data_IF_658015286123
#
_entry.id   IF_658015286123
#
_cell.length_a   1.000
_cell.length_b   1.000
_cell.length_c   1.000
_cell.angle_alpha   90.00
_cell.angle_beta   90.00
_cell.angle_gamma   90.00
#
_symmetry.space_group_name_H-M   'P 1'
#
loop_
_entity.id
_entity.type
_entity.pdbx_description
1 polymer ?
#
# COMPACT_ATOMS: atom_id res chain seq x y z
N UNK A 1 11.31 16.15 -9.92
CA UNK A 1 11.44 14.99 -9.49
C UNK A 1 11.01 13.99 -10.90
N UNK A 2 10.98 12.84 -10.80
CA UNK A 2 10.95 11.78 -11.48
C UNK A 2 9.40 11.20 -10.64
N UNK A 3 8.32 11.68 -11.70
CA UNK A 3 6.94 10.51 -11.17
C UNK A 3 6.74 9.65 -11.73
N UNK A 4 6.53 8.34 -11.52
CA UNK A 4 6.39 6.82 -12.57
C UNK A 4 5.18 7.23 -13.34
N UNK A 5 4.28 7.54 -12.96
CA UNK A 5 3.35 7.45 -13.87
C UNK A 5 1.91 8.37 -13.16
N UNK A 6 1.77 9.70 -14.38
CA UNK A 6 1.28 10.36 -13.26
C UNK A 6 -0.25 10.25 -13.24
N UNK A 7 -0.85 10.47 -12.28
CA UNK A 7 -2.22 10.81 -11.74
C UNK A 7 -2.77 11.02 -13.27
N UNK A 8 -4.01 10.20 -13.65
CA UNK A 8 -4.97 10.44 -14.36
C UNK A 8 -5.31 12.04 -14.63
N UNK A 9 -5.69 12.70 -15.82
CA UNK A 9 -6.66 13.56 -15.93
C UNK A 9 -7.59 13.30 -16.00
N UNK A 10 -8.60 12.79 -16.64
CA UNK A 10 -9.69 11.77 -16.79
C UNK A 10 -10.19 11.25 -15.44
N UNK A 11 -11.44 11.29 -14.98
CA UNK A 11 -11.73 10.47 -13.99
C UNK A 11 -12.73 8.64 -15.15
N UNK A 12 -12.44 7.70 -14.19
CA UNK A 12 -12.66 6.62 -14.33
C UNK A 12 -14.40 7.26 -14.31
N UNK A 13 -15.20 6.01 -15.39
CA UNK A 13 -16.52 5.78 -14.97
C UNK A 13 -17.47 6.07 -13.52
N UNK A 14 -18.35 6.90 -13.26
CA UNK A 14 -18.88 6.53 -12.35
C UNK A 14 -18.19 7.07 -11.21
N UNK A 15 -16.98 7.91 -11.18
CA UNK A 15 -16.55 9.13 -9.98
C UNK A 15 -17.15 10.29 -10.33
N UNK A 16 -17.15 10.51 -9.32
CA UNK A 16 -17.29 12.14 -9.61
C UNK A 16 -16.41 12.77 -7.89
N UNK A 17 -16.26 13.86 -7.98
CA UNK A 17 -15.19 14.49 -7.53
C UNK A 17 -16.19 15.32 -6.35
N UNK A 18 -16.13 15.35 -4.68
CA UNK A 18 -16.72 15.90 -3.86
C UNK A 18 -16.48 17.23 -3.93
N UNK A 19 -17.83 17.85 -3.52
CA UNK A 19 -17.65 19.52 -3.96
C UNK A 19 -17.57 20.02 -2.60
N UNK A 20 -16.93 21.24 -2.69
CA UNK A 20 -16.95 22.34 -1.29
C UNK A 20 -15.27 21.79 -0.32
N UNK A 21 -14.74 20.74 -0.87
CA UNK A 21 -12.96 20.59 -0.43
C UNK A 21 -12.17 21.82 -0.43
N UNK A 22 -11.69 22.30 1.08
CA UNK A 22 -10.56 22.82 1.37
C UNK A 22 -9.37 22.77 0.01
N UNK A 23 -8.72 23.70 -0.67
CA UNK A 23 -7.63 23.04 -1.24
C UNK A 23 -6.40 22.41 -0.19
N UNK A 24 -5.93 21.73 -1.11
CA UNK A 24 -4.76 20.69 -0.25
C UNK A 24 -3.29 22.27 -0.35
N UNK A 25 -2.99 22.49 1.30
CA UNK A 25 -2.25 23.09 1.67
C UNK A 25 -0.71 22.31 2.38
N UNK A 26 0.40 22.20 1.37
CA UNK A 26 1.23 21.53 2.89
C UNK A 26 1.67 22.46 4.04
N UNK A 27 1.70 23.60 3.81
CA UNK A 27 2.14 24.16 4.78
C UNK A 27 1.18 24.44 5.70
N UNK A 28 0.28 24.07 5.98
CA UNK A 28 -1.25 24.02 6.81
C UNK A 28 -1.03 22.88 7.37
N UNK A 29 -1.36 21.96 6.25
CA UNK A 29 -2.23 20.71 6.61
C UNK A 29 -1.02 19.50 6.82
N UNK A 30 0.30 19.96 6.37
CA UNK A 30 1.72 18.55 6.84
C UNK A 30 1.83 18.92 8.46
N UNK A 31 2.85 18.32 8.61
CA UNK A 31 3.60 18.20 9.97
C UNK A 31 4.82 17.51 10.28
N UNK A 32 5.65 17.30 9.43
CA UNK A 32 6.14 15.51 8.88
C UNK A 32 7.27 16.11 9.87
N UNK A 33 7.48 14.63 10.40
CA UNK A 33 8.29 14.26 11.02
C UNK A 33 8.83 12.95 10.64
N UNK A 34 10.42 12.66 10.82
CA UNK A 34 10.84 11.16 10.77
C UNK A 34 10.41 10.10 11.91
N UNK A 35 9.88 8.55 11.61
CA UNK A 35 10.04 7.93 12.99
C UNK A 35 11.43 7.59 13.64
N UNK A 36 11.58 7.28 14.48
CA UNK A 36 12.43 7.70 15.94
C UNK A 36 13.75 6.31 15.30
N UNK A 37 12.81 5.43 15.08
CA UNK A 37 13.51 4.25 14.72
C UNK A 37 12.85 3.12 13.66
N UNK A 38 13.90 2.53 13.03
CA UNK A 38 12.99 1.50 11.96
C UNK A 38 13.42 0.00 11.91
N UNK A 39 12.88 -0.90 11.59
CA UNK A 39 13.03 -2.69 11.46
C UNK A 39 13.36 -2.68 9.96
N UNK A 40 14.38 -3.59 9.82
CA UNK A 40 14.73 -3.70 8.54
C UNK A 40 14.23 -5.25 8.48
N UNK A 41 14.05 -5.80 7.23
CA UNK A 41 13.54 -7.16 6.94
C UNK A 41 14.40 -8.23 7.38
N UNK A 42 15.88 -7.91 7.59
CA UNK A 42 17.00 -8.95 8.21
C UNK A 42 16.26 -9.13 10.20
N UNK A 43 16.02 -7.86 10.37
CA UNK A 43 15.40 -7.76 11.91
C UNK A 43 13.97 -8.78 12.20
N UNK A 44 13.15 -8.87 10.87
CA UNK A 44 11.68 -9.74 11.28
C UNK A 44 12.18 -11.10 10.49
N UNK A 45 13.22 -11.49 10.60
CA UNK A 45 14.22 -12.46 10.31
C UNK A 45 13.93 -13.41 8.81
N UNK A 46 14.06 -12.54 7.72
CA UNK A 46 14.37 -12.39 6.33
C UNK A 46 15.91 -12.87 6.06
N UNK A 47 16.00 -13.65 4.96
CA UNK A 47 17.31 -13.86 4.58
C UNK A 47 17.96 -13.10 3.55
N UNK A 48 19.04 -12.92 3.08
CA UNK A 48 19.36 -11.87 2.01
C UNK A 48 19.14 -11.82 0.82
N UNK A 49 18.88 -13.53 0.70
CA UNK A 49 18.32 -14.13 -0.23
C UNK A 49 17.31 -13.65 -0.95
N UNK A 50 16.10 -13.82 0.03
CA UNK A 50 14.65 -13.24 0.21
C UNK A 50 14.71 -11.80 -0.12
N UNK A 51 15.66 -10.81 0.51
CA UNK A 51 15.84 -9.36 0.03
C UNK A 51 15.94 -8.96 -1.19
N UNK A 52 17.10 -9.53 -1.64
CA UNK A 52 18.00 -9.14 -2.87
C UNK A 52 17.39 -8.54 -4.14
N UNK A 53 15.64 -9.02 -4.43
CA UNK A 53 15.19 -8.40 -5.63
C UNK A 53 14.18 -7.46 -4.52
N UNK A 54 14.61 -6.94 -4.00
CA UNK A 54 13.13 -5.98 -3.49
C UNK A 54 13.80 -4.73 -3.07
N UNK A 55 12.81 -4.10 -3.48
CA UNK A 55 12.88 -2.15 -3.46
C UNK A 55 13.67 -1.63 -2.44
N UNK A 56 13.51 -2.19 -1.42
CA UNK A 56 14.41 -1.99 -0.23
C UNK A 56 14.25 -2.79 0.74
N UNK A 57 15.53 -2.83 1.86
CA UNK A 57 15.70 -3.76 3.04
C UNK A 57 14.93 -3.39 4.20
N UNK A 58 14.29 -1.93 4.17
CA UNK A 58 13.00 -1.94 5.04
C UNK A 58 12.31 -2.48 5.53
N UNK A 59 12.25 -2.36 6.98
CA UNK A 59 10.82 -3.68 6.94
C UNK A 59 9.59 -2.85 6.97
N UNK A 60 9.86 -1.94 9.09
CA UNK A 60 8.76 -0.98 9.60
C UNK A 60 9.36 0.07 10.45
N UNK A 61 8.20 1.18 10.36
CA UNK A 61 8.90 2.11 11.32
C UNK A 61 7.91 1.76 12.55
N UNK A 62 8.24 2.91 13.51
CA UNK A 62 7.77 3.69 14.66
C UNK A 62 7.08 4.08 14.20
N UNK A 63 5.75 4.89 14.71
CA UNK A 63 4.98 5.78 14.57
C UNK A 63 5.47 7.01 14.52
N UNK A 64 5.25 7.91 12.66
CA UNK A 64 5.70 9.09 12.72
C UNK A 64 4.41 10.44 12.53
N UNK A 65 5.06 11.36 12.68
CA UNK A 65 4.00 12.02 12.08
C UNK A 65 3.45 13.06 10.68
N UNK A 66 2.38 12.64 10.15
CA UNK A 66 2.42 13.65 8.83
C UNK A 66 1.57 14.42 8.93
N UNK A 67 0.50 14.69 9.18
CA UNK A 67 -0.82 15.36 9.24
C UNK A 67 -0.14 16.35 10.43
N UNK A 68 -0.57 17.58 10.18
CA UNK A 68 -0.92 18.76 11.28
C UNK A 68 -2.25 18.66 12.06
N UNK A 69 -2.47 19.37 13.34
CA UNK A 69 -3.56 19.06 13.18
C UNK A 69 -5.01 19.71 12.69
N UNK A 70 -4.62 20.59 11.57
CA UNK A 70 -5.41 21.59 10.54
C UNK A 70 -5.76 19.76 9.19
N UNK A 71 -4.63 19.71 9.17
CA UNK A 71 -4.81 18.41 8.17
C UNK A 71 -5.31 17.04 8.60
N UNK A 72 -5.50 16.37 10.20
CA UNK A 72 -5.91 15.64 10.67
C UNK A 72 -7.04 15.94 10.90
N UNK A 73 -8.21 16.95 10.77
CA UNK A 73 -9.58 17.83 10.85
C UNK A 73 -9.83 17.22 9.25
N UNK A 74 -9.30 17.64 8.15
CA UNK A 74 -9.89 18.00 6.97
C UNK A 74 -9.82 16.05 7.10
N UNK A 75 -8.85 15.79 7.15
CA UNK A 75 -8.58 14.15 6.19
C UNK A 75 -10.06 13.12 7.43
N UNK A 76 -9.97 13.49 8.68
CA UNK A 76 -11.33 12.94 9.26
C UNK A 76 -12.77 13.17 8.65
N UNK A 77 -12.72 14.45 8.04
CA UNK A 77 -14.44 15.00 7.70
C UNK A 77 -13.95 14.32 5.83
N UNK A 78 -12.96 14.36 5.51
CA UNK A 78 -13.27 13.58 3.98
C UNK A 78 -13.00 12.25 3.79
N UNK A 79 -12.53 11.17 5.03
CA UNK A 79 -12.97 10.06 5.19
C UNK A 79 -14.96 9.50 5.41
N UNK A 80 -15.35 10.48 6.47
CA UNK A 80 -16.57 10.29 6.95
C UNK A 80 -17.50 11.16 5.40
N UNK A 81 -17.19 11.87 4.67
CA UNK A 81 -18.01 12.28 3.34
C UNK A 81 -17.47 10.64 2.56
N UNK A 82 -16.22 10.16 2.29
CA UNK A 82 -16.36 8.86 1.45
C UNK A 82 -16.72 7.53 1.54
N UNK A 83 -17.52 8.08 3.22
CA UNK A 83 -17.63 6.86 3.68
C UNK A 83 -19.32 6.21 2.87
N UNK A 84 -19.62 6.87 2.40
CA UNK A 84 -21.04 6.35 1.59
C UNK A 84 -20.52 5.44 0.37
N UNK A 85 -19.18 5.76 0.03
CA UNK A 85 -18.80 4.73 -1.41
C UNK A 85 -18.04 3.38 -0.75
N UNK A 86 -18.37 3.24 0.89
CA UNK A 86 -17.73 2.11 1.24
C UNK A 86 -17.95 0.61 1.17
N UNK A 87 -17.59 0.06 0.65
CA UNK A 87 -18.17 -1.73 0.50
C UNK A 87 -16.98 -2.44 1.11
N UNK A 88 -17.43 -3.77 0.69
CA UNK A 88 -16.95 -4.87 1.21
C UNK A 88 -15.60 -5.27 -0.15
N UNK A 89 -14.55 -5.55 0.72
CA UNK A 89 -12.88 -6.00 0.22
C UNK A 89 -12.77 -7.67 0.45
N UNK A 90 -13.28 -8.53 -0.73
CA UNK A 90 -13.15 -10.06 -0.56
C UNK A 90 -13.62 -10.31 1.08
N UNK A 91 -13.42 -11.50 1.29
CA UNK A 91 -13.56 -11.47 2.95
C UNK A 91 -12.25 -11.42 4.62
N UNK A 92 -11.42 -10.21 3.96
CA UNK A 92 -10.61 -9.81 4.31
C UNK A 92 -11.00 -8.43 5.42
N UNK A 93 -12.09 -7.68 4.53
CA UNK A 93 -12.24 -5.90 4.93
C UNK A 93 -13.70 -5.73 4.77
N UNK A 94 -14.78 -5.58 5.68
CA UNK A 94 -15.86 -5.59 5.40
C UNK A 94 -16.56 -4.06 4.84
N UNK A 95 -15.56 -3.18 5.76
CA UNK A 95 -15.89 -1.71 5.21
C UNK A 95 -14.86 -1.05 4.61
N UNK A 96 -14.48 -1.22 3.24
CA UNK A 96 -12.88 -0.14 2.71
C UNK A 96 -13.68 0.94 1.46
N UNK A 97 -12.71 2.42 1.47
CA UNK A 97 -13.18 2.68 -0.10
C UNK A 97 -11.63 2.66 -0.94
N UNK A 98 -11.64 2.15 -1.75
CA UNK A 98 -11.01 1.77 -3.17
C UNK A 98 -11.66 3.03 -4.00
N UNK A 99 -10.09 3.74 -4.74
CA UNK A 99 -10.26 4.85 -5.65
C UNK A 99 -10.77 5.85 -5.06
N UNK A 100 -10.45 6.10 -3.64
CA UNK A 100 -10.86 7.76 -2.99
C UNK A 100 -9.91 8.83 -3.42
N UNK A 101 -8.87 8.65 -3.74
CA UNK A 101 -8.29 9.50 -4.91
C UNK A 101 -8.87 10.65 -6.18
N UNK A 102 -9.91 9.38 -6.44
CA UNK A 102 -10.93 9.80 -7.51
C UNK A 102 -11.91 10.74 -7.59
N UNK A 103 -12.56 10.56 -5.84
CA UNK A 103 -13.78 11.04 -5.61
C UNK A 103 -12.99 12.17 -4.71
N UNK A 104 -11.87 12.54 -3.93
CA UNK A 104 -11.08 13.60 -3.01
C UNK A 104 -10.23 14.14 -3.53
N UNK A 105 -9.97 15.31 -4.01
CA UNK A 105 -9.59 15.87 -4.74
C UNK A 105 -7.99 16.49 -3.98
N UNK A 106 -8.60 16.64 -1.88
CA UNK A 106 -7.61 16.97 -1.39
C UNK A 106 -7.00 15.56 -0.88
N UNK A 107 -7.52 14.24 -0.76
CA UNK A 107 -7.23 12.78 -0.43
C UNK A 107 -5.85 13.05 -2.07
N UNK A 108 -6.46 12.88 -3.22
CA UNK A 108 -5.32 13.22 -3.88
C UNK A 108 -4.10 13.82 -3.64
N UNK A 109 -4.21 15.26 -3.62
CA UNK A 109 -3.24 15.78 -3.82
C UNK A 109 -2.36 15.88 -2.42
N UNK A 110 -3.44 15.26 -1.37
CA UNK A 110 -1.82 14.47 -0.01
C UNK A 110 -1.25 13.15 -0.52
N UNK A 111 -2.17 12.06 -0.93
CA UNK A 111 -1.49 11.14 -1.41
C UNK A 111 0.03 10.97 -2.65
N UNK A 112 -0.69 12.22 -3.75
CA UNK A 112 0.97 12.55 -4.24
C UNK A 112 1.66 13.34 -4.22
N UNK A 113 1.34 14.04 -2.83
CA UNK A 113 2.12 15.44 -1.99
C UNK A 113 3.39 14.82 -2.43
N UNK A 114 4.40 15.74 -2.92
CA UNK A 114 5.33 15.80 -3.03
C UNK A 114 6.90 15.65 -1.89
N UNK A 115 6.28 16.78 -0.61
CA UNK A 115 6.86 16.54 0.58
C UNK A 115 6.67 15.20 1.17
N UNK A 116 5.54 14.75 1.43
CA UNK A 116 5.23 13.43 1.92
C UNK A 116 6.02 11.99 1.19
N UNK A 117 6.13 12.04 -0.31
CA UNK A 117 7.17 11.32 -0.88
C UNK A 117 8.72 11.51 -0.62
N UNK A 118 8.87 12.74 -0.64
CA UNK A 118 10.50 12.67 0.01
C UNK A 118 10.41 12.48 1.27
N UNK A 119 9.66 12.36 2.59
CA UNK A 119 9.65 12.04 3.23
C UNK A 119 10.26 10.23 3.60
N UNK A 120 8.97 9.67 2.21
CA UNK A 120 8.75 8.44 2.33
C UNK A 120 10.26 7.98 1.48
N UNK A 121 10.45 8.52 0.42
CA UNK A 121 11.86 8.22 -0.05
C UNK A 121 13.01 8.09 0.74
N UNK A 122 13.41 9.22 2.04
CA UNK A 122 14.15 8.75 2.99
C UNK A 122 13.55 7.76 3.90
N UNK A 123 12.43 7.30 4.69
CA UNK A 123 12.09 6.35 5.24
C UNK A 123 12.62 4.67 4.68
N UNK A 124 11.95 4.26 3.27
CA UNK A 124 12.52 3.08 2.73
C UNK A 124 13.53 3.14 2.27
N UNK A 125 14.80 4.42 2.33
CA UNK A 125 16.11 3.98 1.42
C UNK A 125 15.98 3.68 0.70
N UNK A 126 14.68 4.53 -0.70
CA UNK A 126 14.83 3.60 -2.16
C UNK A 126 14.24 4.96 -3.02
N UNK A 127 14.34 5.09 -4.29
CA UNK A 127 13.88 6.07 -5.21
C UNK A 127 12.92 5.10 -5.17
N UNK A 128 11.38 6.18 -4.86
CA UNK A 128 10.11 5.61 -5.22
C UNK A 128 9.31 6.57 -6.02
N UNK A 129 8.18 6.57 -5.96
CA UNK A 129 7.18 7.32 -6.35
C UNK A 129 5.95 6.69 -5.97
N UNK A 130 4.52 7.64 -5.57
CA UNK A 130 3.20 7.39 -5.44
C UNK A 130 2.70 5.82 -6.43
N UNK A 131 2.14 5.45 -5.64
CA UNK A 131 1.91 4.17 -6.85
C UNK A 131 1.13 4.35 -8.21
N UNK A 132 1.77 3.81 -8.99
CA UNK A 132 1.41 3.86 -10.71
C UNK A 132 -0.12 4.04 -11.07
N UNK A 133 -0.94 2.87 -10.02
CA UNK A 133 -2.19 2.49 -10.23
C UNK A 133 -2.89 3.14 -9.04
N UNK A 134 -3.56 4.31 -9.66
CA UNK A 134 -3.98 5.90 -8.29
C UNK A 134 -5.18 4.47 -7.56
N UNK A 135 -5.52 3.58 -7.89
CA UNK A 135 -6.62 3.07 -6.90
C UNK A 135 -6.09 2.55 -5.50
N UNK A 136 -4.96 2.24 -5.72
CA UNK A 136 -4.27 2.14 -4.50
C UNK A 136 -3.40 3.15 -3.28
N UNK A 137 -4.36 4.30 -3.86
CA UNK A 137 -3.78 5.79 -3.34
C UNK A 137 -5.04 5.98 -2.14
N UNK A 138 -4.46 6.54 -0.66
CA UNK A 138 -5.29 7.30 0.08
C UNK A 138 -6.48 5.97 -0.06
N UNK A 139 -6.69 4.65 0.55
CA UNK A 139 -7.16 3.74 0.64
C UNK A 139 -7.68 3.34 2.18
N UNK A 140 -8.82 3.71 2.15
CA UNK A 140 -9.60 4.11 3.57
C UNK A 140 -10.09 2.46 4.34
N UNK A 141 -10.10 1.61 5.35
CA UNK A 141 -10.18 0.99 6.28
C UNK A 141 -11.33 2.22 7.38
N UNK A 142 -12.44 1.43 7.84
CA UNK A 142 -13.60 1.62 8.44
C UNK A 142 -14.02 0.24 9.19
N UNK A 143 -13.92 0.72 10.62
CA UNK A 143 -14.47 -1.25 11.68
C UNK A 143 -15.54 -1.06 11.02
N UNK A 144 -15.88 -2.85 11.43
CA UNK A 144 -16.95 -3.73 10.83
C UNK A 144 -18.38 -3.41 12.13
N UNK A 145 -19.19 -3.92 11.17
CA UNK A 145 -20.35 -3.64 11.68
C UNK A 145 -20.61 -4.69 13.42
N UNK A 146 -19.71 -6.21 13.00
CA UNK A 146 -19.31 -6.54 14.75
C UNK A 146 -18.23 -7.17 15.04
N UNK A 147 -18.25 -6.88 16.35
CA UNK A 147 -16.75 -6.02 17.32
C UNK A 147 -15.95 -7.05 16.88
N UNK A 148 -16.49 -8.45 16.99
CA UNK A 148 -15.28 -9.82 17.04
C UNK A 148 -14.71 -9.83 15.68
N UNK A 149 -14.84 -9.26 14.71
CA UNK A 149 -14.45 -9.21 13.29
C UNK A 149 -13.00 -8.43 13.38
N UNK A 150 -12.35 -8.72 12.54
CA UNK A 150 -11.25 -8.28 12.50
C UNK A 150 -11.41 -6.32 11.67
N UNK A 151 -10.81 -5.34 11.67
CA UNK A 151 -11.31 -4.36 10.71
C UNK A 151 -10.37 -4.74 9.29
N UNK A 152 -9.42 -5.62 9.52
CA UNK A 152 -8.35 -5.89 8.45
C UNK A 152 -7.52 -7.47 8.94
N UNK A 153 -7.83 -8.95 8.48
CA UNK A 153 -7.29 -10.11 8.54
C UNK A 153 -5.55 -9.99 8.83
N UNK A 154 -5.20 -10.50 9.83
CA UNK A 154 -3.64 -10.82 9.38
C UNK A 154 -3.37 -11.49 7.87
N UNK A 155 -2.53 -10.32 7.46
CA UNK A 155 -2.12 -10.68 6.06
C UNK A 155 -0.98 -9.76 5.78
N UNK A 156 -0.32 -9.91 4.29
CA UNK A 156 0.46 -9.29 3.80
C UNK A 156 0.33 -8.26 2.88
N UNK A 157 0.48 -7.05 2.27
CA UNK A 157 -0.13 -5.93 1.82
C UNK A 157 -0.12 -6.65 0.05
N UNK A 158 -1.36 -6.39 -0.74
CA UNK A 158 -1.30 -6.15 -2.53
C UNK A 158 -0.59 -5.36 -2.95
N UNK A 159 0.04 -4.01 -2.35
CA UNK A 159 1.11 -3.42 -2.40
C UNK A 159 2.83 -3.15 -2.22
N UNK A 160 3.79 -2.79 -2.44
CA UNK A 160 5.11 -2.73 -2.23
C UNK A 160 5.48 -2.33 -1.01
N UNK A 161 5.39 -1.33 -1.18
CA UNK A 161 5.76 0.09 -0.01
C UNK A 161 4.03 0.55 0.53
N UNK A 162 4.24 1.09 1.71
CA UNK A 162 2.97 2.12 2.00
C UNK A 162 3.69 2.37 3.36
N UNK A 163 2.59 3.61 3.71
CA UNK A 163 2.41 4.00 5.18
C UNK A 163 0.93 3.54 6.05
N UNK A 164 0.60 3.48 6.58
CA UNK A 164 -0.90 3.20 7.43
C UNK A 164 -1.28 4.49 8.32
N UNK A 165 -1.68 5.48 8.21
CA UNK A 165 -2.06 6.81 8.70
C UNK A 165 -3.51 5.98 9.79
N UNK A 166 -3.77 6.97 11.04
CA UNK A 166 -4.69 6.78 12.10
C UNK A 166 -5.60 8.25 11.88
N UNK A 167 -6.35 8.01 10.99
CA UNK A 167 -7.36 9.43 10.96
C UNK A 167 -8.17 9.75 11.92
N UNK A 168 -9.34 8.18 12.56
CA UNK A 168 -9.55 8.70 13.68
C UNK A 168 -8.29 8.61 15.19
N UNK A 169 -9.29 9.40 15.94
CA UNK A 169 -8.24 9.59 17.35
C UNK A 169 -8.32 8.36 18.29
N UNK A 170 -6.82 7.25 17.86
CA UNK A 170 -6.38 6.67 18.87
C UNK A 170 -6.94 6.48 20.02
N UNK A 171 -6.76 7.72 20.70
CA UNK A 171 -7.26 7.64 22.27
C UNK A 171 -8.85 7.31 22.47
N UNK A 172 -9.37 7.33 21.84
CA UNK A 172 -11.04 7.69 21.56
C UNK A 172 -11.05 5.62 21.08
N UNK A 173 -10.35 5.04 20.91
CA UNK A 173 -10.87 3.66 20.53
C UNK A 173 -10.45 2.60 21.74
N UNK A 174 -10.83 1.48 21.68
CA UNK A 174 -10.59 0.26 22.47
C UNK A 174 -10.81 -0.58 21.81
N UNK A 175 -9.55 -1.64 21.44
CA UNK A 175 -8.66 -2.61 20.36
C UNK A 175 -8.97 -1.54 19.06
N UNK A 176 -9.25 -2.18 17.82
CA UNK A 176 -8.88 -1.68 16.70
C UNK A 176 -7.62 -1.38 16.06
N UNK A 177 -6.39 -1.19 16.85
CA UNK A 177 -5.09 -1.22 16.85
C UNK A 177 -4.19 -1.61 15.55
N UNK A 178 -3.50 -0.95 14.93
CA UNK A 178 -2.49 -1.84 13.92
C UNK A 178 -1.28 -2.82 14.61
N UNK A 179 -1.52 -4.08 14.45
CA UNK A 179 -0.52 -4.82 14.43
C UNK A 179 -0.07 -5.55 13.62
N UNK A 180 1.71 -5.81 14.06
CA UNK A 180 2.30 -6.09 12.85
C UNK A 180 3.22 -7.43 13.46
N UNK A 181 3.85 -8.54 12.78
CA UNK A 181 4.38 -9.67 13.42
C UNK A 181 6.05 -9.67 13.14
N UNK A 182 6.51 -9.85 14.39
CA UNK A 182 7.93 -9.84 14.21
C UNK A 182 8.47 -11.48 13.80
N UNK A 183 8.53 -11.48 12.22
CA UNK A 183 8.15 -12.74 11.92
C UNK A 183 7.98 -12.81 10.25
N UNK A 184 8.28 -13.59 9.76
CA UNK A 184 8.61 -13.66 8.18
C UNK A 184 6.75 -14.38 7.64
N UNK A 185 6.56 -13.72 6.14
CA UNK A 185 5.76 -14.56 5.67
C UNK A 185 5.22 -15.45 5.39
N UNK A 186 6.55 -16.17 5.30
CA UNK A 186 6.27 -18.03 5.52
C UNK A 186 6.45 -18.55 6.84
N UNK A 187 6.66 -17.88 7.69
CA UNK A 187 6.20 -18.17 9.04
C UNK A 187 4.78 -18.12 8.95
N UNK A 188 4.40 -16.88 9.02
CA UNK A 188 2.95 -16.95 8.94
C UNK A 188 2.02 -17.55 8.49
N UNK A 189 2.35 -17.94 6.72
CA UNK A 189 1.51 -19.15 5.93
C UNK A 189 1.69 -20.00 6.86
N UNK A 190 3.04 -21.25 7.18
CA UNK A 190 2.84 -21.96 8.14
C UNK A 190 1.49 -21.84 9.43
N UNK A 191 2.57 -21.21 9.86
CA UNK A 191 1.06 -20.90 10.99
C UNK A 191 -0.34 -21.04 11.01
N UNK A 192 -0.46 -20.40 9.74
CA UNK A 192 -1.82 -20.56 8.97
C UNK A 192 -2.52 -21.92 8.63
N UNK A 193 -1.29 -22.38 8.21
CA UNK A 193 -1.07 -24.19 7.79
C UNK A 193 -1.87 -24.96 8.72
N UNK A 194 -1.15 -24.59 10.16
CA UNK A 194 -1.47 -25.34 11.05
C UNK A 194 -2.48 -24.77 12.01
N UNK A 195 -3.91 -23.71 11.40
CA UNK A 195 -4.97 -23.01 11.68
C UNK A 195 -4.55 -22.25 13.03
N UNK A 196 -3.36 -21.46 13.36
CA UNK A 196 -3.33 -20.80 14.07
C UNK A 196 -2.50 -19.44 13.53
N UNK A 197 -2.35 -18.41 14.49
CA UNK A 197 -2.34 -17.06 14.19
C UNK A 197 -0.76 -16.45 14.77
N UNK A 198 -0.42 -15.66 14.25
CA UNK A 198 1.01 -15.25 14.89
C UNK A 198 1.03 -15.12 16.37
N UNK A 199 2.14 -16.03 16.80
CA UNK A 199 1.92 -15.49 18.45
C UNK A 199 2.05 -14.20 19.17
N UNK A 200 1.24 -14.03 20.43
CA UNK A 200 1.01 -12.90 20.97
C UNK A 200 2.38 -12.29 21.44
N UNK A 201 3.58 -12.71 22.10
CA UNK A 201 4.50 -12.06 22.17
C UNK A 201 5.44 -12.07 21.04
N UNK A 202 5.44 -12.26 20.09
CA UNK A 202 5.78 -11.81 18.84
C UNK A 202 5.15 -10.78 17.46
N UNK A 203 3.62 -10.16 17.88
CA UNK A 203 2.98 -8.90 18.14
C UNK A 203 3.07 -8.08 18.43
N UNK A 204 3.64 -7.12 17.50
CA UNK A 204 3.94 -5.79 18.08
C UNK A 204 2.93 -4.93 17.80
N UNK A 205 2.28 -3.98 18.41
CA UNK A 205 1.34 -2.88 18.86
C UNK A 205 1.86 -1.47 19.44
N UNK A 206 2.20 -0.95 17.93
CA UNK A 206 2.53 0.38 18.13
C UNK A 206 1.62 1.76 18.97
N UNK A 207 1.58 2.36 19.52
CA UNK A 207 0.72 3.45 20.30
C UNK A 207 1.40 4.50 19.19
N UNK A 208 0.20 5.35 18.83
CA UNK A 208 0.16 6.35 17.64
C UNK A 208 -0.09 7.17 18.76
N UNK A 209 0.53 8.44 18.79
CA UNK A 209 -0.16 9.38 19.63
C UNK A 209 -0.81 10.49 19.21
N UNK A 210 -1.64 10.21 17.81
CA UNK A 210 -2.97 10.90 18.23
C UNK A 210 -3.44 10.45 16.50
N UNK A 211 -4.60 11.43 15.77
CA UNK A 211 -4.77 11.84 14.33
C UNK A 211 -3.28 11.99 13.46
N UNK A 212 -3.68 11.94 11.86
CA UNK A 212 -2.23 11.89 11.48
C UNK A 212 -0.91 11.57 11.34
N UNK A 213 -0.67 10.65 12.25
CA UNK A 213 0.57 9.53 12.95
C UNK A 213 0.06 8.57 11.92
N UNK A 214 1.05 7.85 11.64
CA UNK A 214 1.50 7.00 10.70
C UNK A 214 2.24 5.83 11.23
N UNK A 215 2.48 4.99 10.23
CA UNK A 215 3.54 3.68 10.40
C UNK A 215 3.81 3.17 9.20
N UNK A 216 4.73 3.42 8.67
CA UNK A 216 5.70 3.03 6.91
C UNK A 216 6.04 1.23 7.47
N UNK A 217 5.74 0.72 6.15
CA UNK A 217 5.75 -0.76 6.36
C UNK A 217 6.37 -0.83 4.51
N UNK A 218 6.94 -1.88 4.55
CA UNK A 218 7.27 -2.74 3.57
C UNK A 218 5.85 -3.96 3.21
N UNK A 219 4.54 -3.45 2.34
CA UNK A 219 3.56 -3.74 2.61
C UNK A 219 3.45 -5.06 1.92
N UNK A 220 4.32 -5.43 1.16
CA UNK A 220 4.58 -6.99 0.36
C UNK A 220 5.32 -8.07 1.32
N UNK A 221 5.90 -7.92 2.49
CA UNK A 221 6.88 -8.30 3.72
C UNK A 221 6.40 -8.45 5.17
N UNK A 222 6.04 -7.22 5.23
CA UNK A 222 5.47 -7.06 6.72
C UNK A 222 4.36 -8.04 6.99
N UNK A 223 3.88 -8.90 7.71
CA UNK A 223 2.70 -9.55 8.21
C UNK A 223 1.59 -8.69 9.27
N UNK A 224 0.88 -8.09 8.81
CA UNK A 224 0.28 -7.55 9.81
C UNK A 224 -1.32 -7.49 10.04
N UNK A 225 -2.20 -6.34 11.14
CA UNK A 225 -3.54 -6.78 10.49
C UNK A 225 -4.26 -5.01 11.44
N UNK A 226 -5.29 -4.80 11.21
CA UNK A 226 -6.27 -4.10 12.05
C UNK A 226 -6.74 -5.07 12.77
N UNK A 227 -6.46 -5.00 14.10
CA UNK A 227 -7.19 -5.96 15.36
C UNK A 227 -8.43 -5.54 15.34
N UNK A 228 -9.43 -6.47 16.10
CA UNK A 228 -10.92 -6.07 16.68
C UNK A 228 -11.14 -4.89 17.39
N UNK A 229 -12.21 -4.22 17.73
CA UNK A 229 -12.71 -3.28 18.51
C UNK A 229 -12.95 -4.22 19.73
N UNK A 230 -12.69 -3.72 20.68
CA UNK A 230 -13.35 -4.31 21.91
C UNK A 230 -14.74 -3.57 22.54
N UNK A 231 -15.05 -2.12 22.01
CA UNK A 231 -15.68 -1.89 21.88
C UNK A 231 -16.27 -1.17 21.23
N UNK A 232 -17.61 -0.27 20.51
CA UNK A 232 -17.90 0.22 19.20
C UNK A 232 -16.84 1.94 19.33
N UNK A 233 -16.58 2.16 18.45
CA UNK A 233 -15.76 3.21 18.08
C UNK A 233 -16.26 3.76 16.42
N UNK A 234 -15.42 4.94 16.16
CA UNK A 234 -15.30 5.12 14.62
C UNK A 234 -13.94 5.06 14.33
N UNK A 235 -13.81 3.61 14.03
CA UNK A 235 -12.21 3.79 13.51
C UNK A 235 -11.88 3.86 12.00
N UNK A 236 -11.08 5.09 11.84
CA UNK A 236 -11.02 5.02 10.31
C UNK A 236 -9.19 5.00 9.87
N UNK A 237 -8.35 4.29 9.28
CA UNK A 237 -7.11 4.54 9.03
C UNK A 237 -7.60 4.97 7.40
N UNK A 238 -6.23 5.52 7.14
CA UNK A 238 -6.07 5.68 5.48
C UNK A 238 -4.36 5.20 5.26
N UNK A 239 -4.52 4.68 4.13
CA UNK A 239 -3.44 4.12 3.74
C UNK A 239 -3.11 4.42 2.62
N UNK A 240 -1.80 4.65 2.12
CA UNK A 240 -1.20 5.37 0.76
C UNK A 240 0.40 4.65 -0.10
N UNK A 241 0.13 4.27 -1.07
CA UNK A 241 0.62 3.35 -1.46
C UNK A 241 2.19 3.82 -2.71
N UNK A 242 3.64 3.15 -2.21
CA UNK A 242 4.56 3.50 -3.34
C UNK A 242 4.84 2.23 -3.88
N UNK A 243 5.50 2.68 -5.18
CA UNK A 243 6.30 1.93 -5.96
C UNK A 243 8.08 2.04 -5.87
N UNK A 244 8.34 1.25 -6.38
CA UNK A 244 10.25 1.46 -6.60
C UNK A 244 10.36 2.02 -7.79
N UNK A 245 11.23 3.23 -8.00
CA UNK A 245 11.39 3.37 -9.41
C UNK A 245 12.52 2.71 -10.31
N UNK A 246 12.98 1.81 -9.52
CA UNK A 246 13.72 0.98 -10.14
C UNK A 246 13.03 -0.65 -10.36
N UNK A 247 12.73 -0.51 -11.67
CA UNK A 247 12.03 -1.51 -12.36
C UNK A 247 12.75 -2.66 -12.66
N UNK A 248 14.02 -2.82 -12.48
CA UNK A 248 14.54 -4.21 -12.37
C UNK A 248 14.27 -5.05 -11.01
N UNK A 249 13.96 -4.72 -9.85
CA UNK A 249 14.07 -5.72 -9.07
C UNK A 249 12.01 -5.68 -9.46
N UNK A 250 11.81 -6.64 -8.30
CA UNK A 250 10.57 -7.44 -8.46
C UNK A 250 9.19 -6.58 -8.16
N UNK A 251 8.62 -6.78 -9.41
CA UNK A 251 7.15 -6.06 -8.95
C UNK A 251 6.46 -6.87 -7.72
N UNK A 252 6.69 -6.41 -6.70
CA UNK A 252 5.74 -6.68 -5.35
C UNK A 252 4.78 -6.37 -5.15
N UNK A 253 3.63 -5.97 -5.87
CA UNK A 253 2.38 -5.54 -6.51
C UNK A 253 1.59 -7.45 -6.84
N UNK A 254 0.38 -7.81 -6.13
CA UNK A 254 0.02 -8.64 -5.95
C UNK A 254 -1.95 -8.28 -6.78
N UNK A 255 -1.35 -7.34 -7.76
CA UNK A 255 -2.73 -6.92 -8.31
C UNK A 255 -3.93 -7.75 -9.16
N UNK A 256 -3.22 -9.07 -9.50
CA UNK A 256 -4.69 -9.89 -9.41
C UNK A 256 -5.60 -10.53 -8.40
N UNK A 257 -4.73 -10.22 -7.01
CA UNK A 257 -5.59 -10.41 -5.91
C UNK A 257 -7.15 -9.61 -5.87
N UNK A 258 -6.71 -8.22 -6.52
CA UNK A 258 -7.50 -7.02 -6.78
C UNK A 258 -8.87 -7.49 -7.72
N UNK A 259 -8.51 -8.30 -9.04
CA UNK A 259 -9.97 -7.93 -9.46
C UNK A 259 -11.21 -9.04 -8.59
N UNK A 260 -12.26 -8.23 -8.79
CA UNK A 260 -13.56 -8.27 -7.95
C UNK A 260 -13.47 -7.71 -6.88
N UNK A 261 -12.65 -6.87 -6.34
CA UNK A 261 -12.26 -5.79 -5.54
C UNK A 261 -12.04 -4.65 -5.61
N UNK A 262 -10.93 -4.55 -6.81
CA UNK A 262 -11.22 -2.81 -7.31
C UNK A 262 -12.55 -2.74 -8.46
N UNK A 263 -12.59 -1.39 -8.49
CA UNK A 263 -13.66 -1.24 -9.58
C UNK A 263 -12.57 -1.35 -10.79
N UNK A 264 -13.64 -2.32 -11.96
CA UNK A 264 -13.08 -2.53 -13.37
C UNK A 264 -13.30 -1.57 -14.14
N UNK A 265 -13.50 -0.42 -14.00
CA UNK A 265 -13.54 1.11 -14.75
C UNK A 265 -12.33 1.48 -14.70
N UNK A 266 -11.35 1.55 -13.10
CA UNK A 266 -10.16 1.99 -12.63
C UNK A 266 -8.97 0.42 -12.89
N UNK A 267 -9.04 -0.57 -12.51
CA UNK A 267 -8.32 -1.12 -12.44
C UNK A 267 -7.47 -1.79 -13.86
N UNK A 268 -8.30 -2.00 -14.56
CA UNK A 268 -7.60 -2.77 -15.76
C UNK A 268 -6.85 -1.75 -16.49
N UNK A 269 -7.15 -0.50 -17.01
CA UNK A 269 -6.91 0.81 -17.27
C UNK A 269 -5.02 0.88 -16.37
N UNK A 270 -5.40 0.99 -15.47
CA UNK A 270 -4.09 1.59 -14.53
C UNK A 270 -3.29 0.30 -14.82
N UNK A 271 -3.68 -0.88 -13.98
CA UNK A 271 -2.66 -2.16 -14.37
C UNK A 271 -2.03 -2.44 -15.41
N UNK A 272 -2.60 -1.65 -16.59
CA UNK A 272 -2.45 -2.20 -18.17
C UNK A 272 -1.13 -0.88 -18.38
N UNK A 273 -1.13 0.45 -17.41
CA UNK A 273 0.03 1.59 -17.26
C UNK A 273 0.68 1.29 -16.48
N UNK A 274 0.54 0.77 -15.52
CA UNK A 274 1.65 0.25 -14.17
C UNK A 274 3.05 -1.13 -15.62
N UNK A 275 2.39 -2.16 -15.97
CA UNK A 275 3.02 -3.27 -16.47
C UNK A 275 3.54 -2.22 -17.92
N UNK A 276 3.00 -1.53 -18.57
CA UNK A 276 3.47 -0.89 -19.54
C UNK A 276 4.34 -0.33 -19.10
N UNK A 277 4.85 0.49 -18.04
CA UNK A 277 5.24 1.73 -17.39
C UNK A 277 6.74 0.38 -17.16
N UNK A 278 6.87 -0.13 -16.68
CA UNK A 278 7.97 -0.89 -15.72
C UNK A 278 8.48 -1.91 -16.94
N UNK A 279 7.62 -2.35 -17.95
CA UNK A 279 8.06 -3.06 -19.47
C UNK A 279 9.29 -2.05 -20.05
N UNK A 280 8.86 -0.62 -20.44
CA UNK A 280 9.26 0.56 -20.65
C UNK A 280 10.79 0.77 -20.29
N UNK A 281 10.52 0.92 -19.18
CA UNK A 281 11.88 1.11 -18.47
C UNK A 281 13.01 -0.15 -18.45
N UNK A 282 12.56 -1.49 -18.59
CA UNK A 282 13.50 -2.31 -18.21
C UNK A 282 13.80 -2.45 -20.03
N UNK A 283 12.95 -2.24 -21.24
CA UNK A 283 13.61 -2.34 -22.54
C UNK A 283 14.46 -1.09 -22.94
N UNK A 284 14.47 -0.03 -22.20
CA UNK A 284 14.96 1.44 -22.03
C UNK A 284 17.00 0.70 -21.57
N UNK A 285 16.65 -0.11 -20.30
CA UNK A 285 18.07 -0.42 -20.10
C UNK A 285 18.76 -1.26 -20.99
N UNK A 286 18.13 -2.17 -21.62
CA UNK A 286 18.30 -2.90 -22.78
C UNK A 286 19.21 -2.40 -23.84
N UNK A 287 18.06 -1.44 -24.16
CA UNK A 287 19.12 -0.41 -25.71
C UNK A 287 19.95 0.13 -25.09
N UNK A 288 20.09 0.56 -23.92
CA UNK A 288 20.99 1.88 -23.26
C UNK A 288 22.80 0.84 -22.72
N UNK A 289 22.53 -0.32 -22.62
CA UNK A 289 23.38 -1.44 -22.16
C UNK A 289 23.95 -2.44 -23.08
N UNK A 290 23.09 -2.79 -23.45
CA UNK A 290 22.99 -4.21 -24.75
C UNK A 290 24.43 -3.83 -25.66
N UNK A 291 25.58 -4.70 -25.42
CA UNK A 291 26.46 -5.21 -26.32
C UNK A 291 26.77 -5.81 -27.26
N UNK A 292 27.71 -6.01 -28.50
CA UNK A 292 27.42 -6.88 -28.95
C UNK A 292 28.04 -8.00 -29.09
N UNK A 293 29.12 -8.51 -27.93
CA UNK A 293 30.00 -9.38 -27.79
C UNK A 293 29.07 -10.57 -26.49
N UNK A 294 27.90 -9.91 -26.28
CA UNK A 294 26.85 -11.19 -25.36
C UNK A 294 26.90 -12.26 -26.25
N UNK A 295 26.67 -13.33 -25.34
CA UNK A 295 26.46 -14.94 -25.96
C UNK A 295 24.10 -14.85 -26.14
N UNK A 296 24.31 -15.37 -27.13
CA UNK A 296 22.43 -14.88 -27.70
C UNK A 296 21.79 -15.63 -26.06
N UNK A 297 22.25 -16.06 -25.20
CA UNK A 297 21.16 -16.79 -24.49
C UNK A 297 21.20 -15.88 -23.57
N UNK A 298 21.93 -14.94 -23.54
CA UNK A 298 22.06 -13.97 -22.42
C UNK A 298 20.89 -12.63 -22.80
N UNK A 299 21.13 -12.43 -23.87
CA UNK A 299 20.33 -11.71 -24.90
C UNK A 299 18.52 -12.04 -24.77
N UNK A 300 18.12 -13.23 -24.91
CA UNK A 300 17.01 -13.50 -24.82
C UNK A 300 16.58 -14.02 -23.39
N UNK A 301 17.57 -14.04 -22.37
CA UNK A 301 17.19 -13.55 -20.91
C UNK A 301 16.71 -12.40 -20.14
N UNK A 302 17.20 -11.22 -21.35
CA UNK A 302 17.25 -9.86 -20.89
C UNK A 302 15.93 -9.53 -21.65
N UNK A 303 15.72 -9.96 -23.05
CA UNK A 303 14.48 -9.78 -23.40
C UNK A 303 13.01 -10.35 -22.73
N UNK A 304 13.32 -11.76 -22.22
CA UNK A 304 11.99 -12.24 -21.54
C UNK A 304 12.03 -11.62 -20.33
N UNK A 305 13.00 -11.24 -19.40
CA UNK A 305 12.71 -10.26 -18.05
C UNK A 305 12.03 -9.09 -18.11
N UNK A 306 12.36 -8.62 -19.59
CA UNK A 306 11.74 -7.14 -19.86
C UNK A 306 10.50 -7.52 -20.11
N UNK A 307 10.43 -7.98 -20.71
CA UNK A 307 8.60 -8.68 -20.77
C UNK A 307 7.71 -9.42 -20.04
N UNK A 308 8.10 -9.49 -18.94
CA UNK A 308 7.57 -10.55 -17.94
C UNK A 308 6.84 -10.11 -17.35
N UNK A 309 6.66 -9.02 -16.99
CA UNK A 309 5.82 -8.09 -16.24
C UNK A 309 4.39 -7.79 -17.34
N UNK A 310 4.49 -7.86 -18.42
CA UNK A 310 3.37 -7.67 -19.34
C UNK A 310 2.57 -8.94 -19.58
N UNK A 311 3.98 -9.64 -19.97
CA UNK A 311 2.86 -11.22 -19.61
C UNK A 311 2.19 -11.92 -18.90
N UNK A 312 2.93 -11.53 -17.63
CA UNK A 312 2.31 -11.94 -16.58
C UNK A 312 1.10 -10.93 -16.41
N UNK A 313 0.90 -10.06 -16.34
CA UNK A 313 -0.61 -9.19 -16.48
C UNK A 313 -1.18 -9.29 -17.45
N UNK A 314 -1.07 -9.80 -18.77
CA UNK A 314 -1.93 -10.23 -19.53
C UNK A 314 -2.67 -11.54 -19.00
N UNK A 315 -1.85 -12.51 -19.04
CA UNK A 315 -1.67 -13.77 -18.51
C UNK A 315 -3.08 -13.77 -17.07
N UNK A 316 -2.94 -13.32 -15.97
CA UNK A 316 -3.62 -12.75 -14.54
C UNK A 316 -4.99 -12.02 -15.04
N UNK A 317 -5.08 -11.03 -16.10
CA UNK A 317 -5.93 -10.62 -16.49
C UNK A 317 -7.08 -11.76 -17.07
N UNK A 318 -6.63 -12.36 -18.49
CA UNK A 318 -7.18 -13.49 -18.61
C UNK A 318 -7.62 -14.42 -17.52
N UNK A 319 -6.90 -15.02 -16.54
CA UNK A 319 -7.14 -15.98 -15.58
C UNK A 319 -8.28 -15.84 -14.64
N UNK A 320 -8.37 -14.35 -14.25
CA UNK A 320 -9.50 -13.91 -13.84
C UNK A 320 -9.10 -13.57 -11.80
N UNK A 321 -10.36 -13.70 -11.29
CA UNK A 321 -10.67 -13.24 -9.91
C UNK A 321 -9.84 -14.82 -9.25
N UNK A 322 -9.05 -14.24 -8.20
CA UNK A 322 -9.02 -15.40 -7.15
C UNK A 322 -9.15 -14.69 -5.87
N UNK A 323 -8.94 -15.28 -5.04
CA UNK A 323 -9.63 -15.50 -3.29
C UNK A 323 -7.92 -14.64 -3.16
N UNK A 324 -8.24 -13.15 -2.23
CA UNK A 324 -7.31 -12.20 -1.80
C UNK A 324 -6.70 -12.96 -0.72
N UNK A 325 -5.49 -13.18 -0.48
CA UNK A 325 -4.71 -13.79 0.53
C UNK A 325 -4.43 -13.40 1.71
N UNK A 326 -4.68 -14.38 2.56
CA UNK A 326 -4.87 -14.11 4.43
C UNK A 326 -4.47 -15.46 5.00
N UNK A 327 -4.11 -14.66 6.19
CA UNK A 327 -3.41 -15.84 7.25
C UNK A 327 -4.73 -16.53 8.41
N UNK A 328 -5.72 -16.19 8.07
CA UNK A 328 -6.84 -16.23 9.10
C UNK A 328 -7.97 -17.16 8.61
N UNK A 329 -7.99 -18.67 8.89
CA UNK A 329 -8.55 -19.60 8.59
C UNK A 329 -10.32 -19.44 8.76
#
# INVERSE_FOLDING_TARGET
MSIAVPFPEELPEGYQWLSDEPPFDPERHLSLESPSQTLSLEDLGYSREEIQDKATAFGVSEPFRILSKEGSEVMLETARRLRTFSRRAGNRIENTVRGGCYRSRWLRDLCISQDVNDLMASIYQAEISPHTMPVHLGHLNYQPSKLEEAVDKWHHDTIPLDYVMMVSDPATLSGGGFEYFLGTKMEAEELSKQGKTPPRDRVKAPKFPGPGYAVALHGNMVVHRGAPLTKPGERITMVNAYVSMDCLVDDQSRSRDLIGIDDPAALYAEWAKHASWRTQNRLQQIIDSMAFDQEPDQVLDQLEFAANDLLKTINDMKAGPREAQHYEQ
#
